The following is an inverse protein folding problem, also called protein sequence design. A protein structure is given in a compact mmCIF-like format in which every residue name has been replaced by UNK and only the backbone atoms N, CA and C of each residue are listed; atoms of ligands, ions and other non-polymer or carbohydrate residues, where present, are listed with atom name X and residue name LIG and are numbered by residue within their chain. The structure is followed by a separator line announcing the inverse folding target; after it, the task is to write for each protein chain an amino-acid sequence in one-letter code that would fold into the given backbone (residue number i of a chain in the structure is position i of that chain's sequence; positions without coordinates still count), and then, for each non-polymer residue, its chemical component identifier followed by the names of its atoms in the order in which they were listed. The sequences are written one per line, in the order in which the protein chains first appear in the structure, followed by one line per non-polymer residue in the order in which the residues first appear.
data_IF_822428257855
#
_entry.id   IF_822428257855
#
_cell.length_a   1.000
_cell.length_b   1.000
_cell.length_c   1.000
_cell.angle_alpha   90.00
_cell.angle_beta   90.00
_cell.angle_gamma   90.00
#
_symmetry.space_group_name_H-M   'P 1'
#
loop_
_entity.id
_entity.type
_entity.pdbx_description
1 polymer ?
#
# COMPACT_ATOMS: atom_id res chain seq x y z
N UNK A 1 -53.20 26.44 18.44
CA UNK A 1 -53.04 26.01 17.33
C UNK A 1 -52.97 24.37 16.97
N UNK A 2 -53.71 23.88 17.78
CA UNK A 2 -53.43 22.33 17.53
C UNK A 2 -53.85 21.55 16.68
N UNK A 3 -53.83 20.36 16.22
CA UNK A 3 -54.37 20.02 14.96
C UNK A 3 -53.64 18.29 15.07
N UNK A 4 -54.34 17.16 15.61
CA UNK A 4 -54.16 15.90 15.95
C UNK A 4 -54.42 14.87 14.88
N UNK A 5 -53.46 14.18 13.90
CA UNK A 5 -53.90 13.22 12.69
C UNK A 5 -53.63 12.13 13.21
N UNK A 6 -54.51 11.35 13.94
CA UNK A 6 -54.49 9.83 13.98
C UNK A 6 -55.84 9.08 12.74
N UNK A 7 -55.07 8.08 11.92
CA UNK A 7 -56.07 7.15 12.12
C UNK A 7 -55.59 5.58 10.85
N UNK A 8 -55.23 4.72 11.14
CA UNK A 8 -54.54 3.59 10.82
C UNK A 8 -55.46 2.73 9.83
N UNK A 9 -55.43 1.70 9.12
CA UNK A 9 -55.24 0.44 10.02
C UNK A 9 -54.36 -0.24 9.43
N UNK A 10 -53.55 -1.44 10.81
CA UNK A 10 -53.40 -2.76 10.86
C UNK A 10 -53.83 -3.70 10.21
N UNK A 11 -52.86 -4.46 9.89
CA UNK A 11 -53.35 -6.18 9.08
C UNK A 11 -52.47 -7.14 10.53
N UNK A 12 -53.43 -7.53 11.26
CA UNK A 12 -53.06 -9.08 11.96
C UNK A 12 -53.86 -9.88 11.42
N UNK A 13 -52.96 -11.00 11.31
CA UNK A 13 -53.67 -12.46 11.44
C UNK A 13 -52.78 -13.58 11.90
N UNK A 14 -53.26 -14.24 12.82
CA UNK A 14 -52.53 -14.94 13.65
C UNK A 14 -52.89 -16.62 13.42
N UNK A 15 -52.06 -17.24 13.61
CA UNK A 15 -51.97 -18.71 13.98
C UNK A 15 -50.61 -19.07 14.42
N UNK A 16 -50.17 -19.61 15.84
CA UNK A 16 -50.60 -21.00 16.54
C UNK A 16 -50.00 -21.64 16.02
N UNK A 17 -48.73 -22.65 16.55
CA UNK A 17 -48.73 -23.60 17.92
C UNK A 17 -47.28 -23.71 18.05
N UNK A 18 -47.06 -23.96 19.71
CA UNK A 18 -45.77 -24.97 20.07
C UNK A 18 -45.17 -25.50 19.79
N UNK A 19 -44.42 -26.36 20.19
CA UNK A 19 -43.17 -26.86 21.29
C UNK A 19 -42.25 -27.30 20.71
N UNK A 20 -41.48 -26.95 21.99
CA UNK A 20 -40.29 -27.80 21.81
C UNK A 20 -39.79 -28.86 22.72
N UNK A 21 -38.64 -29.50 23.11
CA UNK A 21 -37.76 -30.70 22.79
C UNK A 21 -37.47 -31.79 22.63
N UNK A 22 -36.44 -32.47 22.17
CA UNK A 22 -36.24 -33.74 22.60
C UNK A 22 -34.41 -34.14 21.87
N UNK A 23 -33.35 -34.60 22.26
CA UNK A 23 -32.33 -35.44 21.69
C UNK A 23 -32.14 -36.72 21.09
N UNK A 24 -31.47 -37.10 20.34
CA UNK A 24 -30.65 -38.16 20.64
C UNK A 24 -29.35 -38.34 18.69
N UNK A 25 -28.73 -38.37 19.07
CA UNK A 25 -27.22 -39.32 19.36
C UNK A 25 -26.80 -39.78 18.14
N UNK A 26 -25.59 -39.88 17.29
CA UNK A 26 -24.47 -40.72 16.78
C UNK A 26 -25.38 -41.13 15.56
N UNK A 27 -24.22 -41.14 14.81
CA UNK A 27 -23.10 -42.32 14.49
C UNK A 27 -22.17 -41.98 13.36
N UNK A 28 -20.59 -42.05 13.12
CA UNK A 28 -19.81 -42.78 12.39
C UNK A 28 -19.79 -44.27 11.99
N UNK A 29 -19.73 -44.26 10.60
CA UNK A 29 -18.28 -45.58 9.99
C UNK A 29 -18.43 -45.31 8.56
N UNK A 30 -16.87 -45.42 9.01
CA UNK A 30 -16.59 -46.37 7.58
C UNK A 30 -16.11 -47.25 7.19
N UNK A 31 -15.41 -48.25 6.70
CA UNK A 31 -14.73 -49.40 5.92
C UNK A 31 -15.56 -50.56 5.39
N UNK A 32 -15.19 -51.15 4.55
CA UNK A 32 -14.37 -51.49 3.96
C UNK A 32 -14.52 -52.80 2.70
N UNK A 33 -13.72 -52.84 1.77
CA UNK A 33 -13.11 -54.52 1.14
C UNK A 33 -13.83 -55.17 0.82
N UNK A 34 -14.02 -56.26 -0.69
CA UNK A 34 -13.18 -56.98 -0.90
C UNK A 34 -13.85 -58.50 -0.89
N UNK A 35 -13.95 -59.16 -1.90
CA UNK A 35 -13.81 -60.33 -2.38
C UNK A 35 -15.04 -61.63 -1.64
N UNK A 36 -15.68 -62.25 -2.68
CA UNK A 36 -15.19 -63.24 -2.92
C UNK A 36 -16.71 -64.16 -3.70
N UNK A 37 -16.07 -65.06 -5.14
CA UNK A 37 -16.54 -65.43 -5.90
C UNK A 37 -16.09 -66.81 -5.27
N UNK A 38 -17.34 -67.81 -5.51
CA UNK A 38 -17.32 -69.43 -5.75
C UNK A 38 -18.36 -69.25 -5.97
N UNK A 39 -18.79 -69.88 -7.45
CA UNK A 39 -18.55 -71.82 -7.97
C UNK A 39 -19.73 -72.19 -7.17
N UNK A 40 -20.62 -72.71 -8.09
CA UNK A 40 -21.01 -73.72 -8.90
C UNK A 40 -22.22 -74.23 -8.14
N UNK A 41 -23.37 -75.31 -8.46
CA UNK A 41 -23.49 -76.40 -9.51
C UNK A 41 -24.96 -76.27 -10.24
N UNK A 42 -24.60 -76.94 -11.65
CA UNK A 42 -25.59 -78.44 -11.97
C UNK A 42 -26.58 -78.46 -11.89
N UNK A 43 -27.89 -78.20 -13.21
CA UNK A 43 -28.31 -78.50 -13.68
C UNK A 43 -29.77 -78.77 -14.12
N UNK A 44 -30.39 -79.40 -14.76
CA UNK A 44 -30.69 -80.21 -15.98
C UNK A 44 -31.78 -79.82 -16.85
N UNK A 45 -31.58 -80.20 -18.27
CA UNK A 45 -32.60 -81.24 -19.10
C UNK A 45 -34.22 -80.58 -19.37
N UNK A 46 -34.48 -80.26 -20.24
CA UNK A 46 -35.72 -80.50 -20.88
C UNK A 46 -36.34 -80.24 -22.48
N UNK A 47 -36.19 -80.40 -23.28
CA UNK A 47 -37.21 -80.95 -24.26
C UNK A 47 -38.20 -80.08 -24.58
N UNK A 48 -38.72 -79.12 -26.01
CA UNK A 48 -38.34 -79.98 -27.30
C UNK A 48 -38.36 -79.26 -28.45
N UNK A 49 -38.60 -79.85 -29.96
CA UNK A 49 -38.43 -79.20 -30.67
C UNK A 49 -39.93 -78.65 -31.57
N UNK A 50 -40.49 -77.67 -32.18
CA UNK A 50 -40.74 -78.26 -33.37
C UNK A 50 -39.96 -76.91 -34.71
N UNK A 51 -39.62 -77.88 -35.94
CA UNK A 51 -39.36 -77.54 -36.76
C UNK A 51 -40.55 -76.35 -37.78
N UNK A 52 -39.58 -75.49 -37.94
CA UNK A 52 -40.46 -75.28 -39.78
C UNK A 52 -39.71 -74.06 -40.37
N UNK A 53 -39.23 -74.09 -42.19
CA UNK A 53 -38.14 -73.91 -42.68
C UNK A 53 -38.15 -72.52 -43.36
N UNK A 54 -36.74 -71.96 -43.85
CA UNK A 54 -36.45 -70.57 -44.30
C UNK A 54 -36.77 -70.45 -45.35
N UNK A 55 -36.92 -69.02 -45.75
CA UNK A 55 -37.05 -68.51 -47.28
C UNK A 55 -36.83 -66.80 -46.82
N UNK A 56 -36.06 -66.76 -47.90
CA UNK A 56 -36.32 -65.22 -48.70
C UNK A 56 -34.85 -64.12 -47.74
N UNK A 57 -34.11 -63.62 -48.34
CA UNK A 57 -33.33 -62.31 -48.47
C UNK A 57 -32.16 -61.83 -47.55
N UNK A 58 -31.29 -61.93 -47.85
CA UNK A 58 -29.95 -61.03 -47.27
C UNK A 58 -30.00 -59.35 -47.76
N UNK A 59 -30.94 -58.69 -46.75
CA UNK A 59 -30.93 -57.32 -47.03
C UNK A 59 -28.88 -56.59 -46.58
N UNK A 60 -28.77 -56.64 -46.88
CA UNK A 60 -27.32 -55.68 -46.50
C UNK A 60 -27.00 -54.86 -45.43
N UNK A 61 -28.00 -55.35 -44.11
CA UNK A 61 -27.93 -54.09 -43.32
C UNK A 61 -26.70 -53.81 -43.07
N UNK A 62 -26.15 -52.44 -43.64
CA UNK A 62 -25.13 -51.55 -43.97
C UNK A 62 -24.74 -51.30 -42.76
N UNK A 63 -23.78 -51.90 -41.68
CA UNK A 63 -23.38 -51.44 -40.23
C UNK A 63 -23.16 -49.57 -40.33
N UNK A 64 -24.23 -49.20 -40.16
CA UNK A 64 -24.06 -48.06 -39.38
C UNK A 64 -23.42 -47.54 -38.31
N UNK A 65 -22.10 -47.63 -38.31
CA UNK A 65 -21.13 -47.43 -37.24
C UNK A 65 -21.37 -45.95 -36.33
N UNK A 66 -22.50 -46.00 -35.31
CA UNK A 66 -22.61 -44.78 -34.44
C UNK A 66 -21.60 -44.63 -33.78
N UNK A 67 -21.27 -43.47 -34.25
CA UNK A 67 -20.00 -43.03 -33.06
C UNK A 67 -20.30 -41.88 -31.96
N UNK A 68 -20.74 -42.99 -31.11
CA UNK A 68 -20.87 -42.33 -29.40
C UNK A 68 -20.01 -41.07 -29.03
N UNK A 69 -19.62 -40.49 -30.23
CA UNK A 69 -18.86 -39.47 -29.24
C UNK A 69 -19.22 -38.04 -29.09
N UNK A 70 -20.12 -37.77 -28.09
CA UNK A 70 -20.53 -36.53 -27.80
C UNK A 70 -19.54 -35.41 -27.56
N UNK A 71 -19.23 -34.28 -28.03
CA UNK A 71 -18.05 -33.66 -28.33
C UNK A 71 -18.08 -32.67 -26.59
N UNK A 72 -17.92 -33.48 -25.79
CA UNK A 72 -18.43 -32.65 -23.96
C UNK A 72 -17.62 -33.71 -23.31
N UNK A 73 -17.08 -35.07 -23.77
CA UNK A 73 -15.98 -36.22 -22.66
C UNK A 73 -14.75 -35.21 -22.24
N UNK A 74 -14.44 -33.92 -22.71
CA UNK A 74 -13.92 -32.77 -21.90
C UNK A 74 -14.94 -31.79 -21.39
N UNK A 75 -14.75 -31.60 -19.75
CA UNK A 75 -15.36 -30.24 -19.28
C UNK A 75 -14.70 -29.06 -19.74
N UNK A 76 -16.04 -28.61 -20.38
CA UNK A 76 -16.03 -27.43 -20.64
C UNK A 76 -14.05 -26.65 -20.46
N UNK A 77 -13.52 -27.10 -21.97
CA UNK A 77 -11.94 -26.07 -21.98
C UNK A 77 -12.18 -24.51 -21.64
N UNK A 78 -13.18 -23.82 -21.40
CA UNK A 78 -13.50 -22.71 -20.85
C UNK A 78 -13.88 -22.33 -19.32
N UNK A 79 -13.95 -23.59 -18.36
CA UNK A 79 -14.35 -23.61 -17.47
C UNK A 79 -12.84 -22.68 -16.35
N UNK A 80 -12.52 -21.71 -16.35
CA UNK A 80 -11.60 -20.53 -16.38
C UNK A 80 -12.02 -20.55 -14.55
N UNK A 81 -11.54 -21.32 -13.48
CA UNK A 81 -11.84 -21.18 -12.39
C UNK A 81 -10.40 -20.35 -11.82
N UNK A 82 -9.99 -19.00 -12.50
CA UNK A 82 -9.19 -18.49 -12.26
C UNK A 82 -10.27 -17.50 -10.77
N UNK A 83 -10.16 -18.02 -9.74
CA UNK A 83 -10.12 -17.46 -8.19
C UNK A 83 -8.76 -17.13 -7.66
N UNK A 84 -8.44 -15.55 -7.72
CA UNK A 84 -7.68 -15.30 -7.34
C UNK A 84 -7.27 -15.08 -6.08
N UNK A 85 -6.29 -15.43 -5.37
CA UNK A 85 -5.70 -15.02 -4.55
C UNK A 85 -5.92 -14.44 -3.06
N UNK A 86 -7.02 -14.58 -1.92
CA UNK A 86 -7.38 -13.62 -1.30
C UNK A 86 -6.39 -12.31 -0.77
N UNK A 87 -6.70 -11.51 -1.11
CA UNK A 87 -5.74 -9.99 -1.06
C UNK A 87 -5.28 -9.71 0.56
N UNK A 88 -5.93 -10.14 1.57
CA UNK A 88 -6.05 -10.17 3.09
C UNK A 88 -6.24 -8.33 3.36
N UNK A 89 -7.09 -8.27 2.41
CA UNK A 89 -7.96 -6.47 3.17
C UNK A 89 -9.03 -6.72 4.61
N UNK A 90 -8.70 -5.64 5.31
CA UNK A 90 -9.82 -5.40 6.40
C UNK A 90 -8.85 -5.10 7.43
N UNK A 91 -9.57 -5.07 8.57
CA UNK A 91 -8.66 -4.29 9.81
C UNK A 91 -7.78 -5.16 10.27
N UNK A 92 -6.48 -4.33 10.97
CA UNK A 92 -5.17 -5.25 11.48
C UNK A 92 -4.51 -4.24 12.68
N UNK A 93 -5.49 -3.31 12.90
CA UNK A 93 -5.75 -2.90 14.70
C UNK A 93 -7.55 -2.82 14.59
N UNK A 94 -7.12 -3.37 15.89
CA UNK A 94 -8.93 -3.05 16.51
C UNK A 94 -8.95 -1.60 17.34
N UNK A 95 -10.13 -1.87 17.98
CA UNK A 95 -10.15 -0.11 18.41
C UNK A 95 -9.85 -0.24 20.24
N UNK A 96 -9.34 0.48 20.41
CA UNK A 96 -8.00 0.06 21.51
C UNK A 96 -6.49 -0.26 21.83
N UNK A 97 -6.63 -0.52 20.69
CA UNK A 97 -5.20 -1.13 20.69
C UNK A 97 -3.78 -0.33 20.42
N UNK A 98 -3.05 -0.38 20.71
CA UNK A 98 -2.04 0.61 21.07
C UNK A 98 -1.40 0.66 19.39
N UNK A 99 -0.64 2.20 18.87
CA UNK A 99 -0.15 1.99 17.29
C UNK A 99 0.91 2.92 17.59
N UNK A 100 1.89 2.87 16.82
CA UNK A 100 3.00 3.56 16.61
C UNK A 100 3.06 3.99 15.13
N UNK A 101 3.87 5.54 14.85
CA UNK A 101 3.62 5.84 13.54
C UNK A 101 4.42 4.68 12.52
N UNK A 102 3.25 4.69 11.40
CA UNK A 102 3.91 4.27 10.61
C UNK A 102 2.74 2.76 10.48
N UNK A 103 2.55 2.61 11.30
CA UNK A 103 1.36 1.25 11.39
C UNK A 103 0.49 1.33 10.91
N UNK A 104 0.03 -0.02 9.65
CA UNK A 104 -1.16 -0.07 9.34
C UNK A 104 -2.45 -0.46 10.34
N UNK A 105 -3.49 0.47 10.30
CA UNK A 105 -4.72 -0.10 11.32
C UNK A 105 -6.13 -0.67 9.98
N UNK A 106 -5.61 -0.14 8.80
CA UNK A 106 -7.09 -0.89 7.96
C UNK A 106 -7.05 -1.00 6.50
N UNK A 107 -6.19 -1.81 5.60
CA UNK A 107 -6.33 -1.95 4.35
C UNK A 107 -7.77 -2.23 3.62
N UNK A 108 -8.02 -1.23 2.67
CA UNK A 108 -9.12 -1.68 1.68
C UNK A 108 -9.15 -0.73 0.78
N UNK A 109 -10.71 -1.36 -0.44
CA UNK A 109 -10.27 -0.67 -1.41
C UNK A 109 -11.80 0.12 -1.54
N UNK A 110 -11.27 1.70 -2.16
CA UNK A 110 -11.55 2.51 -1.90
C UNK A 110 -11.93 2.92 -0.34
N UNK A 111 -12.87 3.76 -0.25
CA UNK A 111 -12.75 4.80 1.11
C UNK A 111 -13.88 4.02 1.76
N UNK A 112 -13.48 2.74 2.74
CA UNK A 112 -15.12 2.25 3.54
C UNK A 112 -15.18 2.68 4.83
N UNK A 113 -13.66 3.38 5.34
CA UNK A 113 -13.11 4.56 6.26
C UNK A 113 -12.39 5.56 5.63
N UNK A 114 -12.40 6.60 6.40
CA UNK A 114 -11.88 7.81 6.23
C UNK A 114 -11.17 7.81 7.13
N UNK A 115 -9.45 8.97 7.11
CA UNK A 115 -8.43 9.03 8.03
C UNK A 115 -9.05 9.88 8.79
N UNK A 116 -9.66 9.89 10.04
CA UNK A 116 -9.72 10.75 11.58
C UNK A 116 -8.53 11.19 12.14
N UNK A 117 -8.63 11.64 12.84
CA UNK A 117 -7.58 12.25 13.87
C UNK A 117 -6.17 11.76 14.02
N UNK A 118 -5.42 12.05 13.85
CA UNK A 118 -4.05 11.54 13.70
C UNK A 118 -3.61 9.99 12.96
N UNK A 119 -4.11 10.39 12.16
CA UNK A 119 -4.25 8.87 10.83
C UNK A 119 -4.05 9.54 9.86
N UNK A 120 -3.50 8.47 8.88
CA UNK A 120 -3.54 9.33 7.02
C UNK A 120 -3.53 8.17 6.46
N UNK A 121 -3.83 8.47 5.08
CA UNK A 121 -4.28 7.53 4.34
C UNK A 121 -3.10 7.62 2.89
N UNK A 122 -2.41 6.18 2.59
CA UNK A 122 -2.17 5.79 1.53
C UNK A 122 -2.77 5.86 0.33
N UNK A 123 -1.46 5.75 -0.87
CA UNK A 123 -2.45 5.59 -2.38
C UNK A 123 -3.23 4.86 -2.32
N UNK A 124 -3.10 3.64 -1.62
CA UNK A 124 -4.02 2.71 -2.30
C UNK A 124 -5.20 2.62 -0.91
N UNK A 125 -5.84 3.62 -0.86
CA UNK A 125 -6.49 4.34 0.56
C UNK A 125 -6.21 3.43 2.05
N UNK A 126 -5.10 2.68 2.00
CA UNK A 126 -4.77 2.12 3.39
C UNK A 126 -4.68 2.96 4.46
N UNK A 127 -5.15 2.76 5.82
CA UNK A 127 -5.37 3.94 6.55
C UNK A 127 -4.40 3.74 7.91
N UNK A 128 -3.16 4.25 7.91
CA UNK A 128 -1.84 4.27 8.75
C UNK A 128 -1.88 5.15 9.97
N UNK A 129 -1.34 4.56 10.77
CA UNK A 129 -1.27 6.16 12.00
C UNK A 129 0.28 6.77 12.24
N UNK A 130 -0.27 7.56 12.15
CA UNK A 130 0.06 8.76 12.18
C UNK A 130 0.91 9.37 13.79
N UNK A 131 0.57 9.23 14.44
CA UNK A 131 1.01 9.31 16.00
C UNK A 131 0.86 8.23 16.73
N UNK A 132 1.89 8.29 17.74
CA UNK A 132 1.71 7.16 18.82
C UNK A 132 0.29 7.31 19.67
N UNK A 133 -0.56 6.60 19.90
CA UNK A 133 -1.70 5.94 20.13
C UNK A 133 -2.44 5.03 20.42
N UNK A 134 -3.41 4.86 20.63
CA UNK A 134 -4.95 4.13 20.76
C UNK A 134 -5.88 4.46 19.58
N UNK A 135 -6.03 2.94 19.26
CA UNK A 135 -7.05 3.31 17.64
C UNK A 135 -8.43 3.41 18.26
N UNK A 136 -9.35 4.29 17.61
CA UNK A 136 -10.66 4.29 17.65
C UNK A 136 -11.72 4.83 16.22
N UNK A 137 -12.78 3.80 16.47
CA UNK A 137 -13.30 4.20 15.26
C UNK A 137 -14.53 5.07 15.79
N UNK A 138 -14.77 5.96 14.82
CA UNK A 138 -15.93 7.20 15.08
C UNK A 138 -17.16 7.11 13.90
N UNK A 139 -18.22 7.82 14.07
CA UNK A 139 -18.74 8.36 13.07
C UNK A 139 -18.89 10.41 13.80
N UNK A 140 -18.60 11.15 12.11
CA UNK A 140 -18.53 12.45 12.57
C UNK A 140 -19.76 13.23 12.17
N UNK A 141 -21.09 13.24 12.68
CA UNK A 141 -22.13 13.60 11.77
C UNK A 141 -22.00 15.27 11.68
N UNK A 142 -20.92 16.18 12.51
CA UNK A 142 -20.58 17.53 12.47
C UNK A 142 -19.53 17.88 10.78
N UNK A 143 -18.95 16.51 10.76
CA UNK A 143 -17.56 16.73 9.72
C UNK A 143 -18.42 16.34 8.21
N UNK A 144 -19.07 15.26 8.37
CA UNK A 144 -19.83 14.59 7.52
C UNK A 144 -20.82 13.44 7.88
N UNK A 145 -21.93 13.44 7.46
CA UNK A 145 -22.96 12.82 8.23
C UNK A 145 -22.61 11.20 7.82
N UNK A 146 -22.71 10.69 6.49
CA UNK A 146 -22.63 9.59 6.33
C UNK A 146 -21.11 8.48 6.35
N UNK A 147 -20.48 9.59 6.89
CA UNK A 147 -18.64 8.92 6.92
C UNK A 147 -18.24 8.14 7.85
N UNK A 148 -17.52 7.41 7.95
CA UNK A 148 -17.09 6.32 8.67
C UNK A 148 -15.70 6.49 9.19
N UNK A 149 -15.23 6.95 10.67
CA UNK A 149 -13.64 7.66 10.42
C UNK A 149 -12.90 6.39 11.28
N UNK A 150 -11.38 6.75 11.09
CA UNK A 150 -10.52 5.51 12.15
C UNK A 150 -9.80 7.07 12.84
N UNK A 151 -9.55 7.26 13.55
CA UNK A 151 -8.29 8.35 14.47
C UNK A 151 -7.53 7.45 15.62
N UNK A 152 -6.57 8.41 15.70
CA UNK A 152 -6.13 7.59 17.18
C UNK A 152 -5.55 8.44 18.27
N UNK A 153 -5.98 8.48 19.66
CA UNK A 153 -6.18 9.05 20.89
C UNK A 153 -5.03 9.14 21.21
N UNK A 154 -4.54 9.79 22.08
CA UNK A 154 -2.90 10.03 22.61
C UNK A 154 -3.66 8.64 23.96
N UNK A 155 -4.57 9.04 24.32
CA UNK A 155 -5.02 8.38 26.17
C UNK A 155 -5.90 7.38 25.79
N UNK A 156 -5.00 5.87 26.51
CA UNK A 156 -6.52 4.73 26.31
C UNK A 156 -8.26 5.09 26.23
N UNK A 157 -8.40 6.13 27.55
CA UNK A 157 -9.99 6.37 27.57
C UNK A 157 -10.19 7.76 26.70
N UNK A 158 -9.58 8.28 26.01
CA UNK A 158 -10.16 9.62 24.73
C UNK A 158 -11.03 8.73 23.89
N UNK A 159 -11.81 10.27 23.60
CA UNK A 159 -12.85 9.40 23.05
C UNK A 159 -12.79 10.91 21.46
N UNK A 160 -12.98 10.12 20.05
CA UNK A 160 -13.71 10.53 19.24
C UNK A 160 -15.01 10.36 18.89
N UNK A 161 -15.63 12.00 18.01
CA UNK A 161 -14.64 12.74 17.48
C UNK A 161 -14.63 13.79 18.92
N UNK A 162 -13.42 14.66 18.49
CA UNK A 162 -13.24 15.63 19.22
C UNK A 162 -14.35 17.36 19.02
N UNK A 163 -14.63 17.49 20.49
CA UNK A 163 -15.73 19.07 20.09
C UNK A 163 -15.54 19.55 19.39
N UNK A 164 -16.09 20.47 18.19
CA UNK A 164 -15.37 21.78 17.52
C UNK A 164 -14.87 22.46 18.31
N UNK A 165 -15.51 23.07 18.90
CA UNK A 165 -14.30 24.60 20.11
C UNK A 165 -13.47 24.19 20.93
N UNK A 166 -13.23 22.22 21.24
CA UNK A 166 -12.30 22.44 21.82
C UNK A 166 -10.70 22.60 21.40
N UNK A 167 -9.78 22.63 22.65
CA UNK A 167 -8.26 23.08 22.33
C UNK A 167 -7.99 21.76 21.06
N UNK A 168 -7.30 21.53 20.28
CA UNK A 168 -6.28 20.58 19.58
C UNK A 168 -5.52 19.77 20.75
N UNK A 169 -5.72 18.80 20.94
CA UNK A 169 -4.52 17.58 21.88
C UNK A 169 -3.33 17.65 20.68
N UNK A 170 -2.59 17.84 21.55
CA UNK A 170 -0.81 16.99 20.30
C UNK A 170 0.32 16.85 21.17
N UNK A 171 0.91 16.01 20.83
CA UNK A 171 2.51 15.47 21.61
C UNK A 171 3.33 15.99 20.90
N UNK A 172 3.84 16.71 22.00
CA UNK A 172 5.49 17.03 21.67
C UNK A 172 6.55 16.19 21.11
N UNK A 173 6.54 15.02 21.21
CA UNK A 173 7.20 14.46 20.40
C UNK A 173 8.92 14.15 20.60
N UNK A 174 9.74 14.72 21.39
CA UNK A 174 10.59 15.59 21.70
C UNK A 174 11.39 15.06 23.02
N UNK A 175 12.60 15.15 23.05
CA UNK A 175 13.37 14.62 24.00
C UNK A 175 14.42 16.36 24.87
N UNK A 176 14.37 16.28 25.60
CA UNK A 176 15.49 18.11 25.99
C UNK A 176 16.95 16.74 26.07
N UNK A 177 17.45 17.35 25.21
CA UNK A 177 19.26 16.94 25.23
C UNK A 177 19.88 18.10 25.82
N UNK A 178 20.77 17.56 27.06
CA UNK A 178 21.25 19.00 27.51
C UNK A 178 22.69 19.23 26.16
N UNK A 179 22.62 20.07 25.88
CA UNK A 179 23.88 20.66 25.11
C UNK A 179 25.27 20.72 25.91
N UNK A 180 26.01 19.57 25.60
CA UNK A 180 27.47 19.98 26.00
C UNK A 180 28.58 20.64 25.13
N UNK A 181 28.73 21.66 25.39
CA UNK A 181 29.88 22.34 24.53
C UNK A 181 30.91 21.57 23.94
N UNK A 182 31.93 21.80 22.99
CA UNK A 182 32.26 20.23 22.50
C UNK A 182 34.18 20.74 23.03
N UNK A 183 34.11 21.55 24.43
CA UNK A 183 35.61 21.95 24.71
C UNK A 183 36.29 21.44 25.33
N UNK A 184 36.22 19.13 25.24
CA UNK A 184 36.74 18.38 25.96
C UNK A 184 36.89 17.00 24.94
N UNK A 185 36.55 17.49 23.63
CA UNK A 185 37.15 16.21 22.59
C UNK A 185 37.93 17.21 21.95
N UNK A 186 38.51 17.98 21.92
CA UNK A 186 39.78 18.80 21.18
C UNK A 186 41.16 18.43 21.54
N UNK A 187 40.95 18.45 23.76
CA UNK A 187 41.53 17.99 23.88
C UNK A 187 42.05 16.64 24.46
N UNK A 188 41.26 15.31 23.76
CA UNK A 188 41.59 14.20 24.09
C UNK A 188 42.19 13.65 22.43
N UNK A 189 42.28 14.46 21.26
CA UNK A 189 43.04 14.07 19.87
C UNK A 189 44.52 15.05 20.23
N UNK A 190 45.02 15.08 21.21
CA UNK A 190 46.37 15.63 20.75
C UNK A 190 46.94 13.97 19.96
N UNK A 191 47.06 14.36 18.75
CA UNK A 191 47.72 13.55 18.04
C UNK A 191 49.04 13.32 18.57
N UNK A 192 49.96 12.56 19.09
CA UNK A 192 51.27 12.50 19.90
C UNK A 192 52.03 12.19 18.60
N UNK A 193 52.75 13.35 18.26
CA UNK A 193 53.95 13.35 17.29
C UNK A 193 55.13 13.07 18.02
N UNK A 194 55.85 11.99 17.69
CA UNK A 194 56.97 11.47 18.23
C UNK A 194 58.19 11.84 17.58
N UNK A 195 58.75 13.10 17.39
CA UNK A 195 60.29 13.03 16.67
C UNK A 195 61.16 12.20 17.19
N UNK A 196 61.89 11.46 16.07
CA UNK A 196 62.97 10.33 16.43
C UNK A 196 64.30 11.31 16.27
N UNK A 197 65.02 11.31 17.30
CA UNK A 197 66.63 11.70 16.83
C UNK A 197 67.24 10.77 17.51
N UNK A 198 68.41 11.28 17.41
CA UNK A 198 69.94 9.58 17.55
C UNK A 198 69.86 9.24 19.22
N UNK A 199 69.58 10.40 19.73
CA UNK A 199 69.74 10.69 21.34
C UNK A 199 68.48 10.28 22.24
N UNK A 200 67.83 9.69 21.60
CA UNK A 200 66.50 9.27 22.34
C UNK A 200 64.52 10.12 22.15
N UNK A 201 63.66 9.97 22.71
CA UNK A 201 62.25 10.26 22.29
C UNK A 201 61.90 11.38 23.65
N UNK A 202 61.89 12.80 22.30
CA UNK A 202 61.11 13.78 23.65
C UNK A 202 60.13 13.91 23.16
N UNK A 203 58.82 13.97 24.40
CA UNK A 203 57.73 14.68 24.13
C UNK A 203 57.25 15.79 24.44
N UNK A 204 57.30 16.61 23.60
CA UNK A 204 56.50 18.21 23.79
C UNK A 204 55.18 18.65 23.54
N UNK A 205 54.39 19.17 24.30
CA UNK A 205 53.22 19.83 24.19
C UNK A 205 53.11 21.01 22.75
N UNK A 206 51.99 20.62 22.28
CA UNK A 206 52.40 22.44 20.67
C UNK A 206 51.59 22.91 21.50
N UNK A 207 52.40 24.18 21.15
CA UNK A 207 51.47 25.65 21.22
C UNK A 207 49.92 26.07 20.99
N UNK A 208 49.13 26.80 21.33
CA UNK A 208 47.65 27.05 20.50
C UNK A 208 47.90 28.21 19.31
N UNK A 209 47.26 27.20 18.09
CA UNK A 209 47.71 27.98 16.84
C UNK A 209 46.36 28.94 17.17
N UNK A 210 46.64 30.11 17.19
CA UNK A 210 45.16 31.25 17.33
C UNK A 210 44.51 31.19 15.63
N UNK A 211 43.48 31.68 16.62
CA UNK A 211 42.31 31.46 15.62
C UNK A 211 42.34 32.40 13.47
N UNK A 212 43.15 31.40 13.42
CA UNK A 212 42.91 31.56 11.95
C UNK A 212 41.57 31.89 11.02
N UNK A 213 41.30 33.43 10.65
CA UNK A 213 39.92 33.54 9.85
C UNK A 213 39.06 32.89 8.83
N UNK A 214 37.99 31.89 8.91
CA UNK A 214 38.25 30.85 7.91
C UNK A 214 37.89 31.12 6.57
N UNK A 215 39.52 30.73 6.06
CA UNK A 215 39.53 30.40 5.16
C UNK A 215 39.27 29.41 3.74
N UNK A 216 38.45 29.63 3.32
CA UNK A 216 37.75 28.47 2.25
C UNK A 216 38.26 27.20 2.23
N UNK A 217 37.55 26.50 2.97
CA UNK A 217 38.66 24.57 3.05
C UNK A 217 38.27 24.25 1.69
N UNK A 218 39.60 23.62 1.03
CA UNK A 218 39.20 23.28 -0.71
C UNK A 218 38.90 21.89 0.05
N UNK A 219 38.06 21.08 -0.65
CA UNK A 219 38.47 19.56 -0.80
C UNK A 219 38.73 19.20 -1.75
N UNK A 220 39.42 17.41 -1.87
CA UNK A 220 39.76 17.44 -3.02
C UNK A 220 38.95 16.91 -4.42
N UNK A 221 39.54 17.82 -5.17
CA UNK A 221 38.43 18.12 -6.26
C UNK A 221 38.87 19.40 -7.15
N UNK A 222 39.58 20.40 -6.30
CA UNK A 222 39.66 21.84 -6.90
C UNK A 222 38.42 22.67 -7.59
N UNK A 223 37.39 22.53 -6.78
CA UNK A 223 36.63 23.58 -6.95
C UNK A 223 35.96 24.45 -5.86
N UNK A 224 35.88 25.67 -6.22
CA UNK A 224 35.69 26.71 -4.89
C UNK A 224 34.19 26.55 -4.96
N UNK A 225 33.74 25.89 -3.76
CA UNK A 225 32.03 26.10 -3.75
C UNK A 225 32.18 27.22 -2.40
N UNK A 226 31.13 28.24 -3.27
CA UNK A 226 30.95 29.42 -2.24
C UNK A 226 29.65 28.68 -1.08
N UNK A 227 29.48 28.81 0.05
CA UNK A 227 28.44 28.80 1.15
C UNK A 227 27.17 28.63 0.63
N UNK A 228 26.21 27.81 0.26
CA UNK A 228 25.01 28.16 -0.30
C UNK A 228 24.38 29.38 0.34
N UNK A 229 24.73 30.23 1.71
CA UNK A 229 24.61 31.46 1.44
C UNK A 229 24.95 32.47 0.89
N UNK A 230 25.88 32.71 0.53
CA UNK A 230 26.71 33.71 -0.38
C UNK A 230 26.16 33.53 -2.02
N UNK A 231 25.90 32.09 -2.14
CA UNK A 231 24.96 31.93 -3.39
C UNK A 231 24.05 32.61 -3.34
N UNK A 232 22.84 33.19 -2.55
CA UNK A 232 21.34 33.56 -1.84
C UNK A 232 21.88 34.84 -2.51
N UNK A 233 22.90 35.46 -1.71
CA UNK A 233 23.11 36.46 -2.04
C UNK A 233 23.63 37.62 -3.13
N UNK A 234 24.17 36.64 -3.77
CA UNK A 234 24.46 37.00 -5.24
C UNK A 234 23.84 38.07 -6.19
N UNK A 235 22.60 38.01 -5.90
CA UNK A 235 22.08 38.80 -6.68
C UNK A 235 21.57 40.15 -6.15
N UNK A 236 21.91 40.22 -4.76
CA UNK A 236 22.16 41.43 -3.85
C UNK A 236 23.32 42.29 -4.42
N UNK A 237 24.08 41.71 -4.20
CA UNK A 237 25.69 41.95 -4.78
C UNK A 237 26.18 42.26 -6.03
N UNK A 238 25.48 41.87 -7.07
CA UNK A 238 24.80 42.33 -8.19
C UNK A 238 23.57 43.24 -8.67
N UNK A 239 23.26 43.80 -7.61
CA UNK A 239 22.41 44.88 -7.76
C UNK A 239 21.05 44.52 -8.31
N UNK A 240 21.10 43.36 -8.88
CA UNK A 240 19.63 43.08 -9.39
C UNK A 240 18.51 42.78 -8.79
N UNK A 241 17.34 43.93 -8.63
CA UNK A 241 15.87 43.78 -8.40
C UNK A 241 15.50 43.12 -8.77
N UNK A 242 14.48 42.06 -8.37
CA UNK A 242 13.47 41.31 -8.66
C UNK A 242 12.38 42.47 -9.28
N UNK A 243 11.77 42.74 -10.62
CA UNK A 243 10.48 43.18 -10.90
C UNK A 243 8.88 42.86 -9.92
N UNK A 244 8.61 42.94 -9.69
CA UNK A 244 7.10 42.89 -9.43
C UNK A 244 6.60 41.74 -10.00
N UNK A 245 5.84 41.34 -9.27
CA UNK A 245 4.67 40.08 -10.48
C UNK A 245 3.60 41.17 -10.77
N UNK A 246 2.89 41.68 -12.25
CA UNK A 246 1.92 41.92 -12.25
C UNK A 246 1.42 40.69 -12.85
N UNK A 247 0.09 40.25 -12.48
CA UNK A 247 -1.49 39.57 -12.65
C UNK A 247 -1.79 39.88 -14.01
N UNK A 248 -1.98 41.20 -14.21
CA UNK A 248 -3.01 41.53 -14.77
C UNK A 248 -1.95 41.95 -16.74
N UNK A 249 -0.92 41.96 -16.82
CA UNK A 249 -0.14 42.25 -17.88
C UNK A 249 -0.01 40.58 -18.71
N UNK A 250 -0.93 40.07 -19.19
CA UNK A 250 -0.98 38.74 -20.24
C UNK A 250 0.27 39.14 -21.07
N UNK A 251 0.30 40.31 -21.44
CA UNK A 251 1.10 40.18 -22.95
C UNK A 251 2.59 40.22 -22.89
N UNK A 252 3.50 40.76 -21.45
CA UNK A 252 4.23 40.50 -20.69
C UNK A 252 4.91 39.17 -20.41
N UNK A 253 3.84 38.67 -19.68
CA UNK A 253 3.62 37.11 -19.22
C UNK A 253 3.79 35.87 -20.96
N UNK A 254 2.95 36.54 -21.87
CA UNK A 254 3.34 35.64 -22.80
C UNK A 254 5.08 35.84 -23.98
N UNK A 255 5.33 37.31 -23.83
CA UNK A 255 6.21 37.87 -24.38
C UNK A 255 7.78 36.95 -23.53
N UNK A 256 7.62 36.98 -22.39
CA UNK A 256 8.47 35.67 -21.32
C UNK A 256 8.57 34.96 -21.54
N UNK A 257 7.43 33.81 -22.04
CA UNK A 257 7.20 32.62 -22.37
C UNK A 257 7.80 32.19 -23.66
N UNK A 258 7.34 32.80 -24.68
CA UNK A 258 7.71 32.82 -26.31
C UNK A 258 9.29 33.02 -25.95
N UNK A 259 9.73 33.70 -25.64
CA UNK A 259 11.18 33.74 -25.56
C UNK A 259 12.07 32.53 -24.82
N UNK A 260 11.56 32.20 -23.59
CA UNK A 260 11.86 30.88 -22.83
C UNK A 260 11.84 29.64 -23.86
N UNK A 261 10.56 29.55 -24.32
CA UNK A 261 10.68 28.64 -25.29
C UNK A 261 11.87 28.67 -26.64
N UNK A 262 12.09 29.24 -26.93
CA UNK A 262 13.12 29.74 -27.92
C UNK A 262 14.14 29.78 -27.25
N UNK A 263 14.30 30.15 -26.29
CA UNK A 263 16.10 30.08 -25.42
C UNK A 263 16.34 28.14 -25.43
N UNK A 264 15.21 27.17 -24.94
CA UNK A 264 15.03 26.35 -25.08
C UNK A 264 15.17 25.74 -26.67
N UNK A 265 14.53 26.24 -27.11
CA UNK A 265 14.76 25.24 -29.06
C UNK A 265 16.34 25.74 -29.40
N UNK A 266 17.12 26.47 -28.80
CA UNK A 266 18.43 26.70 -28.94
C UNK A 266 19.18 26.21 -28.47
N UNK A 267 18.98 26.23 -27.02
CA UNK A 267 19.76 25.38 -26.01
C UNK A 267 19.98 23.32 -27.00
N UNK A 268 18.53 23.12 -27.20
CA UNK A 268 18.00 21.48 -27.78
C UNK A 268 18.97 21.78 -29.16
N UNK A 269 18.77 23.08 -29.58
CA UNK A 269 19.95 22.97 -31.04
C UNK A 269 21.34 22.42 -30.99
N UNK A 270 21.86 23.28 -30.08
CA UNK A 270 23.00 23.35 -29.59
C UNK A 270 23.44 22.03 -28.96
N UNK A 271 22.69 21.39 -28.29
CA UNK A 271 22.77 20.00 -27.82
C UNK A 271 22.82 18.93 -28.71
N UNK A 272 22.03 19.45 -29.97
CA UNK A 272 21.70 18.47 -30.90
C UNK A 272 23.02 18.23 -31.78
N UNK A 273 23.59 19.75 -32.12
CA UNK A 273 24.77 19.79 -33.05
C UNK A 273 26.09 19.09 -32.30
N UNK A 274 26.31 19.41 -30.79
CA UNK A 274 26.95 18.77 -30.21
C UNK A 274 27.24 17.24 -30.18
N UNK A 275 25.99 16.65 -30.22
CA UNK A 275 25.99 15.05 -30.36
C UNK A 275 26.19 14.85 -31.94
N UNK A 276 25.89 15.70 -32.76
CA UNK A 276 25.95 15.08 -34.20
C UNK A 276 27.76 15.25 -34.66
N UNK A 277 28.45 16.09 -33.87
CA UNK A 277 30.22 16.56 -33.73
C UNK A 277 30.82 15.60 -33.49
N UNK A 278 30.64 14.54 -31.88
CA UNK A 278 30.44 13.45 -31.37
C UNK A 278 30.59 12.38 -32.20
N UNK A 279 29.54 12.29 -33.01
CA UNK A 279 29.38 11.04 -33.99
C UNK A 279 30.32 11.25 -34.96
N UNK A 280 30.06 12.43 -35.51
CA UNK A 280 31.07 12.37 -37.00
C UNK A 280 32.59 12.34 -36.40
N UNK A 281 33.27 12.54 -35.25
CA UNK A 281 34.25 12.50 -34.87
C UNK A 281 35.09 11.24 -34.26
N UNK A 282 34.00 10.26 -34.44
CA UNK A 282 34.63 8.89 -33.40
C UNK A 282 34.35 7.80 -35.00
N UNK A 283 35.27 8.11 -35.94
CA UNK A 283 35.61 7.38 -37.15
C UNK A 283 36.81 7.57 -36.72
#
# INVERSE_FOLDING_TARGET
MFQPRLLAPLRALERGLTRTPTAATTSIRNTSSLLRNTSSILSATSITQTKLTPLASPTLHQFLQVRHASHASQGTANRHSRDPAGKRLGAKRTAGEYVVPGCIIFRQRGTKWFPGENCAMGRDHTIYAAEAGYVRYYLDPERHPDRKYIGVVFEKEGKLPTPKNAPTRRKLNRVAVRFEPEEELAAKQGDLVAKIGEEGTQVGSATKVEAAQAAVQLRPGYMYREANWSIGRAAEKAGITAKPYNRKNRWLAWRKRTAKAERMAQMKSLKNKKKGAKKKGGK
#
